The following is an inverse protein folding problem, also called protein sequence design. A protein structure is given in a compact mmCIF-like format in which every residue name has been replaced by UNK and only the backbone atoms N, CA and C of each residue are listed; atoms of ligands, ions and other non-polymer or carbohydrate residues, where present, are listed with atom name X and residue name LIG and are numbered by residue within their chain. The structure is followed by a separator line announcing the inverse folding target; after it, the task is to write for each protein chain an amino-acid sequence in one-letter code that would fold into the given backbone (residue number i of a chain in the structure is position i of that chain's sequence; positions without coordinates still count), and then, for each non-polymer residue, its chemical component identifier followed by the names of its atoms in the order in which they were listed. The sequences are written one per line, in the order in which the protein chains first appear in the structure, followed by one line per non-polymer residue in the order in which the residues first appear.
data_IF_790952744064
#
_entry.id   IF_790952744064
#
_cell.length_a   1.000
_cell.length_b   1.000
_cell.length_c   1.000
_cell.angle_alpha   90.00
_cell.angle_beta   90.00
_cell.angle_gamma   90.00
#
_symmetry.space_group_name_H-M   'P 1'
#
loop_
_entity.id
_entity.type
_entity.pdbx_description
1 polymer ?
#
# COMPACT_ATOMS: atom_id res chain seq x y z
N UNK A 1 14.23 -21.92 -2.18
CA UNK A 1 13.55 -20.20 -2.06
C UNK A 1 13.36 -19.82 -3.61
N UNK A 2 11.75 -19.66 -3.88
CA UNK A 2 11.72 -19.19 -5.19
C UNK A 2 12.52 -17.78 -5.64
N UNK A 3 13.25 -17.73 -6.85
CA UNK A 3 13.97 -16.81 -7.15
C UNK A 3 12.89 -15.44 -7.58
N UNK A 4 13.02 -14.17 -7.03
CA UNK A 4 11.71 -13.61 -7.68
C UNK A 4 12.38 -12.60 -8.66
N UNK A 5 11.79 -12.26 -9.97
CA UNK A 5 12.54 -11.44 -11.09
C UNK A 5 11.82 -9.84 -10.42
N UNK A 6 12.59 -9.20 -10.65
CA UNK A 6 12.26 -7.56 -10.13
C UNK A 6 11.15 -6.95 -10.46
N UNK A 7 10.46 -7.14 -11.64
CA UNK A 7 8.96 -7.13 -11.85
C UNK A 7 8.14 -7.62 -11.29
N UNK A 8 8.56 -9.35 -10.06
CA UNK A 8 7.47 -9.59 -9.38
C UNK A 8 7.97 -9.25 -7.94
N UNK A 9 8.34 -8.19 -7.59
CA UNK A 9 9.07 -7.70 -6.54
C UNK A 9 8.27 -5.49 -5.79
N UNK A 10 7.51 -5.78 -5.35
CA UNK A 10 6.67 -4.50 -5.20
C UNK A 10 7.06 -4.31 -3.50
N UNK A 11 7.74 -3.09 -3.27
CA UNK A 11 8.62 -2.48 -2.06
C UNK A 11 7.41 -1.17 -1.18
N UNK A 12 6.78 -1.34 -0.48
CA UNK A 12 5.67 -0.73 -0.06
C UNK A 12 6.04 -0.22 1.89
N UNK A 13 5.15 0.95 1.47
CA UNK A 13 5.31 1.67 3.08
C UNK A 13 4.05 1.69 3.65
N UNK A 14 3.53 0.98 4.90
CA UNK A 14 3.00 1.64 5.28
C UNK A 14 2.58 2.55 6.51
N UNK A 15 1.64 3.84 5.56
CA UNK A 15 1.63 5.16 6.35
C UNK A 15 0.20 5.67 6.33
N UNK A 16 0.23 6.68 7.40
CA UNK A 16 -0.83 7.00 8.22
C UNK A 16 -0.26 7.57 9.66
N UNK A 17 -1.68 8.52 10.39
CA UNK A 17 -1.93 8.98 11.40
C UNK A 17 -2.10 7.35 12.59
N UNK A 18 -1.48 7.86 13.67
CA UNK A 18 -1.38 7.23 14.77
C UNK A 18 -2.96 6.33 15.29
N UNK A 19 -3.41 5.50 14.93
CA UNK A 19 -4.82 4.81 14.92
C UNK A 19 -5.60 4.17 13.88
N UNK A 20 -4.68 4.93 12.75
CA UNK A 20 -4.96 4.63 11.41
C UNK A 20 -5.70 3.02 10.91
N UNK A 21 -4.77 2.26 11.94
CA UNK A 21 -4.88 0.44 11.92
C UNK A 21 -3.72 -0.23 10.97
N UNK A 22 -2.49 0.73 10.51
CA UNK A 22 -1.62 0.20 9.80
C UNK A 22 -1.14 -0.95 10.40
N UNK A 23 -0.71 -1.00 11.23
CA UNK A 23 -0.17 -2.95 12.59
C UNK A 23 -1.22 -3.58 12.11
N UNK A 24 -3.12 -3.33 12.30
CA UNK A 24 -3.37 -4.27 12.34
C UNK A 24 -3.62 -4.43 10.74
N UNK A 25 -3.68 -3.64 9.87
CA UNK A 25 -3.50 -4.46 8.01
C UNK A 25 -2.00 -5.22 7.94
N UNK A 26 -1.38 -4.95 8.50
CA UNK A 26 -0.17 -5.74 8.35
C UNK A 26 -0.18 -6.97 8.96
N UNK A 27 -0.73 -7.35 10.01
CA UNK A 27 -1.53 -8.54 10.36
C UNK A 27 -2.28 -9.34 9.14
N UNK A 28 -3.50 -8.51 9.04
CA UNK A 28 -4.00 -9.07 8.06
C UNK A 28 -3.37 -9.25 6.61
N UNK A 29 -2.71 -8.50 5.89
CA UNK A 29 -1.54 -8.73 5.12
C UNK A 29 -1.16 -10.37 5.54
N UNK A 30 -0.53 -10.57 6.06
CA UNK A 30 0.58 -11.68 6.92
C UNK A 30 -0.28 -12.62 6.55
N UNK A 31 -1.47 -12.22 7.55
CA UNK A 31 -2.73 -13.53 7.53
C UNK A 31 -2.91 -14.33 6.23
N UNK A 32 -3.47 -13.50 5.34
CA UNK A 32 -3.71 -13.71 4.17
C UNK A 32 -2.86 -14.46 2.99
N UNK A 33 -1.63 -14.05 3.31
CA UNK A 33 -0.78 -14.62 2.95
C UNK A 33 -0.10 -15.90 3.44
N UNK A 34 -0.55 -16.38 4.36
CA UNK A 34 -0.56 -17.63 4.92
C UNK A 34 0.90 -17.51 5.58
N UNK A 35 1.29 -16.56 5.69
CA UNK A 35 2.90 -16.15 6.85
C UNK A 35 2.42 -16.24 8.31
N UNK A 36 1.75 -16.00 8.53
CA UNK A 36 1.13 -16.33 10.09
C UNK A 36 -0.10 -17.11 10.10
N UNK A 37 -0.40 -18.10 11.25
CA UNK A 37 -1.85 -18.72 11.25
C UNK A 37 -2.59 -18.23 11.84
N UNK A 38 -2.15 -17.45 12.84
CA UNK A 38 -3.83 -16.42 13.45
C UNK A 38 -3.00 -15.14 13.48
N UNK A 39 -3.74 -13.87 13.39
CA UNK A 39 -3.60 -12.36 13.23
C UNK A 39 -3.02 -11.83 15.05
N UNK A 40 -2.48 -11.26 14.96
CA UNK A 40 -2.51 -10.94 16.44
C UNK A 40 -3.32 -9.61 16.52
N UNK A 41 -3.36 -8.92 18.03
CA UNK A 41 -3.61 -7.46 18.05
C UNK A 41 -3.22 -6.22 18.98
N UNK A 42 -3.22 -5.62 18.31
CA UNK A 42 -2.33 -4.69 19.52
C UNK A 42 -2.68 -4.58 21.03
N UNK A 43 -4.18 -4.54 21.37
CA UNK A 43 -4.58 -4.89 22.46
C UNK A 43 -3.98 -6.46 23.33
N UNK A 44 -4.30 -6.91 22.73
CA UNK A 44 -3.37 -8.63 22.33
C UNK A 44 -1.88 -8.40 23.11
N UNK A 45 -0.85 -7.30 22.78
CA UNK A 45 0.52 -7.27 22.56
C UNK A 45 0.74 -8.24 22.05
N UNK A 46 0.50 -8.61 20.66
CA UNK A 46 1.11 -10.13 20.37
C UNK A 46 1.01 -9.87 18.63
N UNK A 47 1.15 -8.28 18.18
CA UNK A 47 1.37 -8.32 16.35
C UNK A 47 2.82 -8.37 16.12
N UNK A 48 3.00 -9.33 15.15
CA UNK A 48 4.46 -9.35 14.60
C UNK A 48 4.86 -7.60 14.40
N UNK A 49 4.56 -6.87 14.19
CA UNK A 49 5.03 -5.43 14.07
C UNK A 49 5.62 -4.88 15.03
N UNK A 50 4.55 -4.77 16.30
CA UNK A 50 5.12 -4.23 17.49
C UNK A 50 5.59 -5.36 18.60
N UNK A 51 6.84 -5.41 18.49
CA UNK A 51 7.47 -6.71 19.25
C UNK A 51 8.30 -6.09 19.99
N UNK A 52 8.65 -5.07 20.18
CA UNK A 52 9.40 -4.44 21.10
C UNK A 52 8.97 -4.40 22.72
N UNK A 53 9.29 -4.34 23.58
CA UNK A 53 9.05 -3.97 25.02
C UNK A 53 8.39 -2.41 25.12
N UNK A 54 8.85 -1.43 24.87
CA UNK A 54 8.56 -0.16 24.25
C UNK A 54 6.96 0.07 24.11
N UNK A 55 7.05 -0.83 22.63
CA UNK A 55 5.68 -0.59 21.64
C UNK A 55 4.49 -1.13 22.77
N UNK A 56 5.24 -2.75 23.44
CA UNK A 56 3.94 -3.44 23.77
C UNK A 56 3.58 -2.52 25.43
N UNK A 57 4.16 -1.89 26.34
CA UNK A 57 3.89 -0.69 26.97
C UNK A 57 3.30 0.09 26.45
N UNK A 58 3.66 1.04 25.41
CA UNK A 58 2.71 2.32 25.12
C UNK A 58 1.46 1.59 24.47
N UNK A 59 1.89 0.84 23.87
CA UNK A 59 0.42 0.11 22.77
C UNK A 59 0.69 0.87 21.52
N UNK A 60 1.18 1.37 20.79
CA UNK A 60 1.47 1.94 19.41
C UNK A 60 3.25 1.77 18.86
N UNK A 61 3.19 1.98 17.81
CA UNK A 61 4.33 1.71 16.89
C UNK A 61 5.55 2.73 17.28
N UNK A 62 6.92 2.41 17.51
CA UNK A 62 7.91 3.44 17.82
C UNK A 62 8.57 2.96 16.88
N UNK A 63 8.89 2.05 16.21
CA UNK A 63 10.11 1.44 14.95
C UNK A 63 9.38 1.22 13.53
N UNK A 64 9.72 1.50 13.04
CA UNK A 64 9.36 0.62 11.63
C UNK A 64 9.51 -0.39 11.92
N UNK A 65 8.61 -1.74 10.73
CA UNK A 65 9.20 -2.92 10.98
C UNK A 65 8.86 -3.88 9.55
N UNK A 66 10.20 -4.33 9.43
CA UNK A 66 9.96 -5.01 7.80
C UNK A 66 9.28 -6.39 8.25
N UNK A 67 8.90 -6.67 6.74
CA UNK A 67 7.94 -8.01 6.59
C UNK A 67 7.49 -8.07 5.13
N UNK A 68 7.74 -9.50 4.80
CA UNK A 68 7.70 -9.41 3.31
C UNK A 68 6.49 -10.61 3.23
N UNK A 69 5.89 -11.11 2.15
CA UNK A 69 4.49 -11.64 1.62
C UNK A 69 4.88 -12.16 0.43
N UNK A 70 4.45 -13.86 0.04
CA UNK A 70 4.41 -14.10 -1.22
C UNK A 70 2.82 -13.84 -1.76
N UNK A 71 2.08 -13.53 -2.49
CA UNK A 71 0.96 -13.18 -2.96
C UNK A 71 0.58 -13.55 -4.41
N UNK A 72 -0.08 -14.13 -4.51
CA UNK A 72 -0.41 -14.19 -6.67
C UNK A 72 0.95 -14.33 -7.50
N UNK A 73 1.95 -14.90 -6.86
CA UNK A 73 3.35 -14.80 -7.85
C UNK A 73 4.25 -13.73 -7.83
N UNK A 74 3.92 -12.96 -6.89
CA UNK A 74 4.53 -11.57 -6.62
C UNK A 74 4.97 -11.84 -5.11
N UNK A 75 6.08 -11.20 -4.93
CA UNK A 75 6.73 -10.64 -3.55
C UNK A 75 6.75 -9.15 -3.16
N UNK A 76 5.90 -9.24 -1.76
CA UNK A 76 5.79 -7.74 -1.27
C UNK A 76 6.45 -7.09 -0.55
N UNK A 77 7.67 -6.91 -0.43
CA UNK A 77 7.90 -6.35 0.62
C UNK A 77 7.63 -5.18 1.46
N UNK A 78 7.42 -5.14 2.64
CA UNK A 78 6.69 -4.08 3.35
C UNK A 78 7.28 -3.66 4.81
N UNK A 79 6.93 -2.54 4.51
CA UNK A 79 7.65 -1.74 6.01
C UNK A 79 6.22 -0.99 6.87
N UNK A 80 5.97 -1.30 7.65
CA UNK A 80 5.12 -0.79 9.01
C UNK A 80 6.04 0.32 9.65
N UNK A 81 5.10 1.49 9.31
CA UNK A 81 5.49 2.70 10.08
C UNK A 81 5.23 3.07 11.73
N UNK A 82 5.61 3.77 11.99
CA UNK A 82 4.95 4.24 13.13
C UNK A 82 4.01 5.53 12.57
N UNK A 83 3.54 5.75 13.37
CA UNK A 83 2.26 6.71 13.45
C UNK A 83 1.88 8.41 13.82
N UNK A 84 2.60 8.01 14.65
CA UNK A 84 2.96 9.58 15.65
C UNK A 84 4.41 10.44 14.85
N UNK A 85 3.37 11.84 14.93
CA UNK A 85 4.72 12.79 14.31
C UNK A 85 5.93 12.48 14.73
N UNK A 86 5.88 12.60 16.02
CA UNK A 86 7.85 12.57 16.67
C UNK A 86 8.62 11.22 15.80
N UNK A 87 7.49 10.52 15.20
CA UNK A 87 9.04 9.47 14.32
C UNK A 87 8.69 9.26 12.95
N UNK A 88 8.52 10.51 12.34
CA UNK A 88 8.26 10.53 11.20
C UNK A 88 9.47 10.26 10.25
N UNK A 89 10.62 10.57 11.21
CA UNK A 89 12.30 9.65 10.42
C UNK A 89 11.65 8.37 9.95
N UNK A 90 11.32 7.53 10.84
CA UNK A 90 10.52 6.55 10.31
C UNK A 90 10.30 6.16 8.47
N UNK A 91 9.24 6.75 8.36
CA UNK A 91 8.64 7.01 7.80
C UNK A 91 9.17 7.84 6.48
N UNK A 92 10.43 8.21 6.81
CA UNK A 92 11.06 9.38 5.59
C UNK A 92 11.91 8.29 5.12
N UNK A 93 12.75 7.17 6.00
CA UNK A 93 13.95 6.33 5.85
C UNK A 93 12.91 5.31 4.70
N UNK A 94 11.85 4.63 5.57
CA UNK A 94 10.68 3.48 4.60
C UNK A 94 11.14 4.47 3.32
N UNK A 95 10.20 5.16 3.40
CA UNK A 95 10.42 5.86 1.59
C UNK A 95 11.33 5.89 0.73
N UNK A 96 12.24 6.10 1.28
CA UNK A 96 13.60 6.10 0.42
C UNK A 96 13.57 4.61 -0.20
N UNK A 97 13.55 3.81 0.62
CA UNK A 97 14.12 2.37 0.02
C UNK A 97 12.70 1.24 -0.45
N UNK A 98 11.33 1.77 -0.49
CA UNK A 98 10.23 1.66 -0.97
C UNK A 98 9.45 2.63 -2.58
N UNK A 99 9.06 1.61 -3.05
CA UNK A 99 8.54 1.97 -4.53
C UNK A 99 6.96 2.79 -4.63
N UNK A 100 6.29 2.68 -3.25
CA UNK A 100 5.04 2.80 -3.37
C UNK A 100 4.53 2.95 -1.74
N UNK A 101 3.80 3.90 -1.14
CA UNK A 101 3.52 4.41 0.13
C UNK A 101 1.83 4.29 0.22
N UNK A 102 1.18 3.32 1.01
CA UNK A 102 0.18 3.06 1.37
C UNK A 102 -0.76 3.66 2.72
N UNK A 103 -1.14 4.73 2.62
CA UNK A 103 -1.69 5.56 4.00
C UNK A 103 -3.02 5.07 3.91
N UNK A 104 -3.48 5.27 5.30
CA UNK A 104 -4.22 4.75 5.84
C UNK A 104 -5.06 5.89 6.19
N UNK A 105 -6.28 6.23 6.13
CA UNK A 105 -6.91 6.75 6.85
C UNK A 105 -8.25 6.36 7.64
N UNK A 106 -8.80 6.80 8.32
CA UNK A 106 -9.44 6.64 9.51
C UNK A 106 -10.70 6.81 8.91
N UNK A 107 -11.93 5.98 8.87
CA UNK A 107 -13.00 6.19 8.07
C UNK A 107 -13.91 6.98 9.12
N UNK A 108 -13.77 6.83 10.74
CA UNK A 108 -14.41 7.58 11.30
C UNK A 108 -13.64 9.43 11.65
N UNK A 109 -12.79 9.34 11.38
CA UNK A 109 -11.68 10.66 11.51
C UNK A 109 -11.18 11.07 10.29
N UNK A 110 -11.62 10.98 9.35
CA UNK A 110 -11.09 11.38 7.72
C UNK A 110 -9.30 12.06 8.02
N UNK A 111 -9.39 12.76 7.31
CA UNK A 111 -7.90 13.32 6.89
C UNK A 111 -7.46 14.21 8.12
N UNK A 112 -6.51 13.11 8.92
CA UNK A 112 -5.52 14.06 10.41
C UNK A 112 -4.73 15.10 10.45
N UNK A 113 -4.24 15.39 10.99
CA UNK A 113 -3.14 16.39 10.40
C UNK A 113 -1.74 15.08 10.48
N UNK A 114 -1.52 14.57 10.83
CA UNK A 114 -0.70 13.63 10.98
C UNK A 114 -0.85 12.82 9.26
N UNK A 115 -2.10 12.86 9.12
CA UNK A 115 -2.56 11.85 7.33
C UNK A 115 -2.15 13.19 6.24
N UNK A 116 -2.15 14.52 6.74
CA UNK A 116 -1.19 15.28 6.05
C UNK A 116 -0.10 15.61 6.30
N UNK A 117 0.59 15.48 7.24
CA UNK A 117 2.20 15.59 7.13
C UNK A 117 3.01 14.35 6.73
N UNK A 118 2.33 13.22 6.48
CA UNK A 118 2.92 12.41 5.69
C UNK A 118 2.67 12.35 4.47
N UNK A 119 1.18 12.57 3.86
CA UNK A 119 0.83 13.46 2.54
C UNK A 119 2.08 14.15 1.68
N UNK A 120 2.09 15.32 2.74
CA UNK A 120 3.11 16.05 2.23
C UNK A 120 4.75 15.31 2.33
N UNK A 121 5.33 14.73 3.35
CA UNK A 121 6.22 14.14 2.73
C UNK A 121 6.43 13.05 2.30
N UNK A 122 5.74 12.29 1.48
CA UNK A 122 5.72 11.72 0.06
C UNK A 122 5.49 12.30 -0.89
N UNK A 123 5.06 13.29 -0.65
CA UNK A 123 4.98 14.23 -2.00
C UNK A 123 6.51 15.12 -2.00
N UNK A 124 7.32 15.24 -0.85
CA UNK A 124 8.56 15.26 -1.32
C UNK A 124 9.66 14.98 -1.40
N UNK A 125 9.30 13.62 -1.27
CA UNK A 125 10.45 12.41 -2.25
C UNK A 125 10.15 11.55 -3.38
N UNK A 126 8.92 12.69 -3.72
CA UNK A 126 8.38 12.01 -5.16
C UNK A 126 7.76 10.57 -5.31
N UNK A 127 7.09 10.32 -4.21
CA UNK A 127 6.98 8.69 -4.13
C UNK A 127 5.10 8.42 -4.68
N UNK A 128 4.83 7.66 -5.46
CA UNK A 128 3.99 7.15 -5.28
C UNK A 128 2.51 6.90 -4.34
N UNK A 129 1.47 7.21 -4.14
CA UNK A 129 0.80 7.22 -3.08
C UNK A 129 -0.58 6.14 -3.62
N UNK A 130 -1.27 5.10 -2.53
CA UNK A 130 -2.55 4.65 -2.64
C UNK A 130 -2.79 5.43 -0.82
N UNK A 131 -4.30 5.45 -1.37
CA UNK A 131 -4.85 5.25 0.21
C UNK A 131 -5.65 4.37 0.56
N UNK A 132 -6.08 4.01 1.47
CA UNK A 132 -6.77 2.97 2.24
C UNK A 132 -7.62 3.40 2.91
N UNK A 133 -8.90 3.74 2.86
CA UNK A 133 -10.09 4.25 3.95
C UNK A 133 -10.13 3.05 5.08
N UNK A 134 -9.77 2.77 6.64
CA UNK A 134 -9.54 1.57 6.61
C UNK A 134 -10.91 1.90 7.89
N UNK A 135 -10.88 1.06 8.84
CA UNK A 135 -12.01 0.91 9.97
C UNK A 135 -13.47 0.80 9.77
N UNK A 136 -13.79 0.92 7.99
CA UNK A 136 -15.31 0.98 7.79
C UNK A 136 -16.71 0.53 8.19
N UNK A 137 -15.56 -0.60 9.24
CA UNK A 137 -16.53 -1.49 9.84
C UNK A 137 -16.86 -0.64 11.64
N UNK A 138 -16.61 0.38 11.83
CA UNK A 138 -16.43 1.27 13.19
C UNK A 138 -17.74 1.80 13.05
N UNK A 139 -18.54 2.40 14.32
CA UNK A 139 -19.83 2.76 14.23
C UNK A 139 -20.07 3.87 13.71
N UNK A 140 -19.01 4.94 13.64
CA UNK A 140 -19.41 6.40 13.26
C UNK A 140 -18.20 6.51 12.23
N UNK A 141 -18.06 5.22 11.32
CA UNK A 141 -17.38 5.66 9.49
C UNK A 141 -18.11 6.60 9.32
N UNK A 142 -18.07 7.12 7.91
CA UNK A 142 -18.75 8.05 7.34
C UNK A 142 -17.60 8.05 5.91
N UNK A 143 -18.02 7.37 4.87
CA UNK A 143 -16.99 7.32 3.85
C UNK A 143 -16.97 8.64 2.80
N UNK A 144 -17.82 9.12 2.48
CA UNK A 144 -18.86 10.23 1.44
C UNK A 144 -17.76 11.12 2.44
N UNK A 145 -17.73 11.62 3.42
CA UNK A 145 -17.17 12.59 4.37
C UNK A 145 -15.86 12.63 4.24
N UNK A 146 -15.41 11.18 4.22
CA UNK A 146 -13.79 11.33 4.34
C UNK A 146 -13.28 11.47 2.86
N UNK A 147 -14.13 11.00 1.93
CA UNK A 147 -13.54 11.69 0.10
C UNK A 147 -13.96 12.78 -0.19
N UNK A 148 -14.56 13.85 0.68
CA UNK A 148 -14.60 14.79 0.67
C UNK A 148 -13.94 15.87 0.65
N UNK A 149 -13.50 15.51 2.17
CA UNK A 149 -11.90 16.23 2.81
C UNK A 149 -10.80 15.75 2.73
N UNK A 150 -10.18 14.32 1.73
CA UNK A 150 -9.65 13.88 0.63
C UNK A 150 -9.38 14.94 -0.48
N UNK A 151 -10.38 15.22 -1.19
CA UNK A 151 -10.60 15.80 -2.10
C UNK A 151 -10.26 17.37 -1.82
N UNK A 152 -10.78 17.73 -0.94
CA UNK A 152 -10.42 19.06 -0.35
C UNK A 152 -8.76 19.05 -0.75
N UNK A 153 -8.35 18.59 0.54
CA UNK A 153 -7.31 18.64 0.66
C UNK A 153 -5.79 18.20 -0.39
N UNK A 154 -6.40 17.22 -1.08
CA UNK A 154 -5.33 16.38 -1.83
C UNK A 154 -5.76 16.43 -3.33
N UNK A 155 -6.57 16.84 -3.58
CA UNK A 155 -6.82 18.02 -4.72
C UNK A 155 -7.91 16.51 -5.73
N UNK A 156 -8.13 16.94 -7.02
CA UNK A 156 -8.89 16.37 -7.61
C UNK A 156 -8.16 14.76 -8.36
N UNK A 157 -7.31 14.72 -7.78
CA UNK A 157 -6.44 13.37 -8.06
C UNK A 157 -6.73 12.05 -6.68
N UNK A 158 -7.51 12.16 -6.37
CA UNK A 158 -7.87 11.22 -5.33
C UNK A 158 -9.78 10.93 -6.34
N UNK A 159 -8.71 8.97 -6.35
CA UNK A 159 -9.93 8.42 -7.14
C UNK A 159 -10.08 7.52 -6.99
N UNK A 160 -11.33 7.01 -6.85
CA UNK A 160 -11.89 5.82 -6.25
C UNK A 160 -11.47 4.46 -7.12
N UNK A 161 -11.07 3.65 -6.87
CA UNK A 161 -11.06 2.34 -6.62
C UNK A 161 -12.15 1.44 -6.27
N UNK A 162 -12.64 1.80 -5.10
CA UNK A 162 -13.84 1.33 -4.60
C UNK A 162 -14.46 2.22 -4.00
N UNK A 163 -15.98 1.76 -3.66
CA UNK A 163 -16.85 2.21 -2.80
C UNK A 163 -17.71 1.29 -1.68
N UNK A 164 -18.36 1.49 -0.78
CA UNK A 164 -18.82 0.53 -0.14
C UNK A 164 -20.08 0.80 0.51
N UNK A 165 -20.92 -0.44 -0.11
CA UNK A 165 -22.30 -0.27 -0.02
C UNK A 165 -22.92 -0.32 1.15
N UNK A 166 -21.88 -0.45 2.65
CA UNK A 166 -22.58 -0.15 3.85
C UNK A 166 -21.51 0.06 4.38
N UNK A 167 -21.82 0.90 5.45
CA UNK A 167 -20.59 1.43 6.51
C UNK A 167 -21.18 0.96 8.06
N UNK A 168 -19.96 1.38 8.81
CA UNK A 168 -20.51 0.68 10.58
C UNK A 168 -20.68 -0.87 10.68
N UNK A 169 -20.76 -0.98 11.87
CA UNK A 169 -20.57 -2.54 12.44
C UNK A 169 -20.91 -3.44 11.79
N UNK A 170 -21.94 -3.36 10.59
CA UNK A 170 -22.86 -3.84 9.26
C UNK A 170 -21.84 -3.89 7.87
N UNK A 171 -20.90 -3.07 7.86
CA UNK A 171 -19.88 -3.16 7.11
C UNK A 171 -19.74 -4.48 6.17
N UNK A 172 -20.20 -5.45 5.23
CA UNK A 172 -19.64 -6.47 4.61
C UNK A 172 -19.67 -6.49 2.94
N UNK A 173 -19.62 -5.36 2.48
CA UNK A 173 -20.05 -5.49 1.26
C UNK A 173 -19.25 -4.04 0.06
N UNK A 174 -18.64 -3.97 -0.77
CA UNK A 174 -18.24 -2.90 -1.85
C UNK A 174 -18.54 -3.40 -2.99
N UNK A 175 -18.10 -2.11 -3.52
CA UNK A 175 -18.53 -2.26 -5.41
C UNK A 175 -16.54 -1.81 -5.78
N UNK A 176 -16.49 -2.48 -6.40
CA UNK A 176 -14.67 -2.55 -6.90
C UNK A 176 -15.14 -2.01 -8.68
N UNK A 177 -14.74 -0.85 -8.85
CA UNK A 177 -15.23 0.22 -9.84
C UNK A 177 -14.14 -0.20 -11.14
N UNK A 178 -12.70 -0.80 -10.85
CA UNK A 178 -12.24 -0.98 -11.30
C UNK A 178 -12.10 -2.34 -12.73
N UNK A 179 -12.76 -3.24 -11.85
CA UNK A 179 -13.31 -4.48 -12.42
C UNK A 179 -14.96 -4.85 -12.30
N UNK A 180 -15.55 -2.96 -12.31
CA UNK A 180 -16.97 -3.52 -12.00
C UNK A 180 -17.28 -4.76 -11.60
N UNK A 181 -17.58 -5.31 -10.45
CA UNK A 181 -17.72 -6.37 -9.82
C UNK A 181 -18.32 -5.75 -8.05
N UNK A 182 -18.84 -6.60 -7.78
CA UNK A 182 -19.56 -6.39 -6.19
C UNK A 182 -18.82 -7.32 -5.65
N UNK A 183 -18.16 -6.94 -4.18
CA UNK A 183 -17.46 -7.64 -2.85
C UNK A 183 -18.12 -8.23 -1.89
N UNK A 184 -18.61 -9.27 -1.28
CA UNK A 184 -19.69 -9.07 0.04
C UNK A 184 -18.57 -10.39 0.31
N UNK A 185 -18.85 -10.09 2.06
CA UNK A 185 -17.89 -10.90 2.95
C UNK A 185 -19.38 -11.90 4.03
N UNK A 186 -18.93 -12.58 4.46
CA UNK A 186 -19.32 -13.18 5.54
C UNK A 186 -18.75 -12.47 7.27
N UNK A 187 -19.49 -12.72 8.02
CA UNK A 187 -19.18 -12.64 9.36
C UNK A 187 -17.36 -12.27 9.38
N UNK A 188 -17.05 -13.20 9.19
CA UNK A 188 -15.68 -13.77 9.42
C UNK A 188 -14.43 -13.18 8.35
N UNK A 189 -14.88 -12.14 7.43
CA UNK A 189 -14.14 -12.10 6.46
C UNK A 189 -13.24 -12.70 5.47
N UNK A 190 -12.09 -12.16 5.14
CA UNK A 190 -11.54 -13.31 4.14
C UNK A 190 -11.53 -13.12 2.84
N UNK A 191 -11.46 -14.15 2.39
CA UNK A 191 -12.26 -14.44 0.68
C UNK A 191 -13.76 -13.87 0.50
N UNK A 192 -13.66 -13.01 -0.31
CA UNK A 192 -15.21 -12.28 -0.49
C UNK A 192 -15.83 -13.23 -1.65
N UNK A 193 -17.41 -12.96 -1.42
CA UNK A 193 -18.24 -13.56 -2.60
C UNK A 193 -17.99 -12.64 -3.81
N UNK A 194 -18.21 -13.31 -5.06
CA UNK A 194 -17.48 -12.03 -6.11
C UNK A 194 -18.86 -12.11 -6.68
N UNK A 195 -20.00 -10.95 -7.23
CA UNK A 195 -21.48 -11.05 -7.86
C UNK A 195 -21.35 -9.51 -8.74
N UNK A 196 -22.42 -9.59 -9.29
CA UNK A 196 -22.07 -8.45 -10.43
C UNK A 196 -22.83 -7.62 -9.62
N UNK A 197 -22.73 -6.68 -9.69
CA UNK A 197 -23.34 -4.96 -9.26
C UNK A 197 -24.71 -5.07 -9.73
N UNK A 198 -25.35 -4.68 -8.11
CA UNK A 198 -26.83 -4.29 -8.23
C UNK A 198 -27.32 -3.78 -8.80
N UNK A 199 -28.29 -3.49 -10.02
CA UNK A 199 -29.03 -2.85 -10.62
C UNK A 199 -29.49 -1.02 -10.32
N UNK A 200 -29.25 -1.14 -8.69
CA UNK A 200 -29.64 0.23 -8.48
C UNK A 200 -28.51 0.92 -7.94
N UNK A 201 -27.11 0.49 -8.05
CA UNK A 201 -25.91 0.55 -7.84
C UNK A 201 -25.29 0.76 -9.05
N UNK A 202 -25.74 0.57 -10.25
CA UNK A 202 -24.90 -0.05 -11.72
C UNK A 202 -24.79 1.78 -12.40
N UNK A 203 -25.48 2.77 -12.24
CA UNK A 203 -25.35 4.36 -12.67
C UNK A 203 -24.31 4.88 -12.01
N UNK A 204 -24.13 4.60 -10.70
CA UNK A 204 -22.95 5.59 -9.55
C UNK A 204 -22.23 4.43 -10.46
N UNK A 205 -21.90 3.14 -10.12
CA UNK A 205 -20.30 2.56 -10.37
C UNK A 205 -19.85 2.84 -12.36
N UNK A 206 -21.02 3.08 -13.31
CA UNK A 206 -20.83 3.22 -14.35
C UNK A 206 -20.22 4.73 -14.52
N UNK A 207 -20.34 5.57 -13.95
CA UNK A 207 -20.12 6.58 -13.96
C UNK A 207 -18.52 6.94 -13.46
N UNK A 208 -18.68 6.40 -12.06
CA UNK A 208 -17.33 6.40 -11.31
C UNK A 208 -16.01 5.95 -12.10
N UNK A 209 -16.59 4.41 -12.87
CA UNK A 209 -15.59 3.70 -14.10
C UNK A 209 -15.16 4.50 -14.76
N UNK A 210 -16.23 5.27 -15.51
CA UNK A 210 -15.78 6.16 -16.68
C UNK A 210 -14.89 7.32 -16.48
N UNK A 211 -15.41 7.60 -15.05
CA UNK A 211 -13.82 8.93 -14.47
C UNK A 211 -12.95 7.51 -14.38
N UNK A 212 -12.58 6.87 -13.70
CA UNK A 212 -11.40 6.29 -13.73
C UNK A 212 -11.00 5.96 -14.84
N UNK A 213 -11.48 5.23 -16.07
CA UNK A 213 -10.88 5.64 -17.71
C UNK A 213 -10.16 6.72 -18.15
N UNK A 214 -11.35 7.81 -17.93
CA UNK A 214 -10.60 9.21 -18.20
C UNK A 214 -9.14 9.60 -17.67
N UNK A 215 -9.09 9.12 -16.15
CA UNK A 215 -8.25 9.40 -15.04
C UNK A 215 -6.71 8.42 -15.83
N UNK A 216 -6.93 7.17 -16.13
CA UNK A 216 -6.06 6.32 -16.70
C UNK A 216 -5.68 6.64 -18.36
N UNK A 217 -6.14 6.99 -19.12
CA UNK A 217 -6.19 7.75 -20.19
C UNK A 217 -5.60 8.91 -20.30
N UNK A 218 -5.56 9.66 -19.52
CA UNK A 218 -4.89 11.09 -19.21
C UNK A 218 -3.02 10.48 -19.13
N UNK A 219 -3.09 9.63 -18.87
CA UNK A 219 -1.29 9.55 -18.71
C UNK A 219 -0.30 8.58 -19.73
N UNK A 220 -1.03 8.93 -20.55
CA UNK A 220 -0.72 7.98 -21.99
C UNK A 220 -1.36 8.42 -23.53
N UNK A 221 -0.40 8.96 -24.51
CA UNK A 221 -1.16 9.45 -25.54
C UNK A 221 -1.70 8.03 -26.40
N UNK A 222 -0.93 7.17 -26.01
CA UNK A 222 -1.86 5.87 -27.01
C UNK A 222 -3.16 5.58 -26.40
N UNK A 223 -3.27 5.58 -25.13
CA UNK A 223 -4.36 5.07 -24.11
C UNK A 223 -5.48 6.03 -24.66
N UNK A 224 -5.19 7.62 -24.20
CA UNK A 224 -5.83 8.70 -24.75
C UNK A 224 -6.53 8.07 -26.12
N UNK A 225 -5.93 8.17 -27.43
CA UNK A 225 -6.32 7.94 -28.56
C UNK A 225 -7.11 7.10 -28.85
N UNK A 226 -6.90 5.92 -27.64
CA UNK A 226 -7.85 4.15 -27.92
C UNK A 226 -8.72 4.47 -27.40
N UNK A 227 -9.00 5.23 -26.35
CA UNK A 227 -10.42 5.86 -25.49
C UNK A 227 -10.86 7.08 -26.58
N UNK A 228 -9.98 7.59 -27.34
CA UNK A 228 -11.49 8.77 -27.88
C UNK A 228 -11.55 7.55 -29.15
N UNK A 229 -11.33 6.93 -29.48
CA UNK A 229 -11.36 6.20 -31.02
C UNK A 229 -12.65 5.16 -30.31
N UNK A 230 -12.52 4.04 -29.23
CA UNK A 230 -13.62 3.23 -28.44
C UNK A 230 -14.35 3.88 -27.78
N UNK A 231 -13.98 4.39 -27.04
CA UNK A 231 -14.83 5.13 -25.86
C UNK A 231 -14.53 3.77 -24.35
N UNK A 232 -13.69 2.78 -24.58
CA UNK A 232 -13.19 2.50 -23.35
C UNK A 232 -11.62 1.47 -23.55
N UNK A 233 -11.52 1.65 -22.18
CA UNK A 233 -10.23 0.70 -22.30
C UNK A 233 -9.97 -0.88 -21.88
N UNK A 234 -9.38 -1.65 -22.47
CA UNK A 234 -9.51 -3.27 -21.37
C UNK A 234 -8.63 -3.20 -20.29
N UNK A 235 -8.96 -4.20 -19.42
CA UNK A 235 -8.72 -3.70 -17.80
C UNK A 235 -7.03 -3.75 -18.18
N UNK A 236 -6.38 -4.33 -18.20
CA UNK A 236 -4.58 -4.38 -18.63
C UNK A 236 -3.95 -2.88 -18.79
N UNK A 237 -4.78 -2.41 -20.13
CA UNK A 237 -4.83 -1.12 -20.41
C UNK A 237 -4.68 -0.50 -19.20
N UNK A 238 -6.00 -0.28 -18.53
CA UNK A 238 -6.63 0.64 -17.52
C UNK A 238 -5.49 0.88 -16.48
N UNK A 239 -4.81 -0.69 -16.23
CA UNK A 239 -3.79 -1.04 -15.47
C UNK A 239 -2.48 -0.32 -15.56
N UNK A 240 -2.39 -0.17 -16.95
CA UNK A 240 -1.22 0.51 -17.15
C UNK A 240 -1.30 1.97 -17.06
N UNK A 241 -1.93 2.66 -17.37
CA UNK A 241 -2.66 3.64 -17.45
C UNK A 241 -2.58 4.55 -15.80
N UNK A 242 -3.29 3.66 -15.14
CA UNK A 242 -3.20 4.28 -13.51
C UNK A 242 -1.83 3.73 -13.02
N UNK A 243 -1.04 2.45 -13.40
CA UNK A 243 0.40 3.03 -13.11
C UNK A 243 1.00 3.89 -13.58
N UNK A 244 1.04 4.07 -14.90
CA UNK A 244 1.89 6.04 -15.02
C UNK A 244 1.48 6.89 -14.46
N UNK A 245 0.04 6.68 -14.19
CA UNK A 245 -0.69 7.65 -12.98
C UNK A 245 -0.08 7.94 -11.92
N UNK A 246 0.25 6.73 -11.39
CA UNK A 246 1.09 6.62 -9.84
C UNK A 246 2.17 7.25 -9.71
N UNK A 247 3.26 6.87 -10.80
CA UNK A 247 4.83 7.25 -11.06
C UNK A 247 5.04 8.96 -11.48
N UNK A 248 3.67 9.17 -11.92
CA UNK A 248 3.73 10.83 -12.34
C UNK A 248 2.79 11.69 -11.14
N UNK A 249 1.93 11.11 -10.27
CA UNK A 249 1.72 11.24 -8.91
C UNK A 249 0.45 12.16 -9.39
N UNK A 250 0.05 11.90 -10.82
CA UNK A 250 -1.43 12.43 -11.35
C UNK A 250 -2.91 11.79 -10.67
N UNK A 251 -2.65 10.26 -9.97
CA UNK A 251 -3.65 9.11 -9.49
C UNK A 251 -3.26 9.14 -8.30
N UNK A 252 -4.34 9.40 -7.06
CA UNK A 252 -4.31 8.76 -6.07
C UNK A 252 -5.48 7.90 -5.78
N UNK A 253 -5.16 6.47 -5.91
CA UNK A 253 -6.37 5.46 -5.82
C UNK A 253 -6.69 5.22 -4.55
N UNK A 254 -7.98 5.28 -4.37
CA UNK A 254 -8.57 5.05 -2.78
C UNK A 254 -9.23 3.50 -2.63
N UNK A 255 -8.66 2.67 -1.71
CA UNK A 255 -9.74 1.67 -1.48
C UNK A 255 -10.38 1.55 0.12
N UNK A 256 -11.25 0.38 -0.14
CA UNK A 256 -12.14 0.48 0.66
C UNK A 256 -11.48 -1.03 2.12
N UNK A 257 -11.23 -0.95 2.94
CA UNK A 257 -10.94 -1.79 4.01
C UNK A 257 -11.42 -2.10 5.43
N UNK A 258 -11.24 -3.11 6.20
CA UNK A 258 -11.63 -3.12 7.38
C UNK A 258 -10.10 -4.21 7.68
N UNK A 259 -9.43 -3.91 7.96
CA UNK A 259 -8.10 -4.27 8.73
C UNK A 259 -8.46 -5.39 9.93
N UNK A 260 -9.57 -4.95 10.64
CA UNK A 260 -9.87 -5.70 11.58
C UNK A 260 -10.91 -6.72 11.34
N UNK A 261 -11.88 -6.42 10.19
CA UNK A 261 -12.73 -8.01 10.01
C UNK A 261 -12.25 -8.57 8.83
N UNK A 262 -10.66 -8.28 8.24
CA UNK A 262 -9.89 -8.77 7.49
C UNK A 262 -10.99 -8.81 6.21
N UNK A 263 -11.51 -7.69 5.69
CA UNK A 263 -12.24 -7.09 4.37
C UNK A 263 -11.82 -6.14 3.54
N UNK A 264 -11.68 -6.41 2.28
CA UNK A 264 -10.90 -5.61 1.47
C UNK A 264 -9.62 -5.92 0.98
N UNK A 265 -8.82 -6.37 2.28
CA UNK A 265 -8.07 -6.88 2.52
C UNK A 265 -6.84 -7.29 1.16
N UNK A 266 -7.57 -8.62 0.78
CA UNK A 266 -7.04 -9.34 0.05
C UNK A 266 -7.01 -8.69 -1.33
N UNK A 267 -8.13 -8.13 -2.04
CA UNK A 267 -8.51 -7.12 -3.03
C UNK A 267 -7.20 -5.87 -3.40
N UNK A 268 -7.08 -5.43 -2.09
CA UNK A 268 -6.01 -4.15 -2.19
C UNK A 268 -4.51 -4.93 -2.52
N UNK A 269 -4.55 -6.29 -2.34
CA UNK A 269 -3.11 -6.58 -2.31
C UNK A 269 -3.10 -7.22 -3.79
N UNK A 270 -3.92 -7.69 -4.52
CA UNK A 270 -4.00 -7.97 -5.95
C UNK A 270 -3.82 -6.60 -6.76
N UNK A 271 -4.66 -5.65 -6.13
CA UNK A 271 -3.80 -4.33 -7.00
C UNK A 271 -2.35 -3.83 -6.57
N UNK A 272 -1.82 -4.18 -5.66
CA UNK A 272 -0.46 -3.69 -5.13
C UNK A 272 0.41 -5.17 -6.02
N UNK A 273 0.05 -6.24 -6.24
CA UNK A 273 0.67 -7.24 -6.89
C UNK A 273 0.99 -6.74 -8.14
N UNK A 274 -0.02 -6.30 -9.31
CA UNK A 274 -0.47 -6.06 -10.41
C UNK A 274 -0.11 -4.56 -10.88
N UNK A 275 -0.56 -3.42 -9.98
CA UNK A 275 -0.72 -2.23 -10.73
C UNK A 275 0.47 -1.77 -10.32
N UNK A 276 0.43 -1.51 -8.69
CA UNK A 276 1.84 -0.58 -8.24
C UNK A 276 3.33 -0.40 -9.05
N UNK A 277 3.88 0.59 -8.95
CA UNK A 277 5.37 0.44 -9.40
C UNK A 277 6.19 -0.29 -9.08
N UNK A 278 6.85 -1.08 -10.08
CA UNK A 278 8.44 -1.72 -9.17
C UNK A 278 9.61 -1.28 -9.30
N UNK A 279 11.23 -1.41 -8.91
CA UNK A 279 12.17 -0.67 -8.55
C UNK A 279 12.66 -0.15 -10.19
N UNK A 280 12.12 -0.69 -10.99
CA UNK A 280 12.48 -0.09 -12.40
C UNK A 280 11.67 1.00 -13.10
N UNK A 281 10.50 0.59 -12.85
CA UNK A 281 9.81 2.20 -13.12
C UNK A 281 10.15 3.58 -12.64
N UNK A 282 10.63 3.24 -11.55
CA UNK A 282 10.97 4.40 -10.14
C UNK A 282 12.20 5.15 -10.97
N UNK A 283 12.54 6.54 -11.04
CA UNK A 283 13.76 7.01 -11.21
C UNK A 283 14.80 6.33 -10.19
N UNK A 284 16.34 6.24 -10.71
CA UNK A 284 17.37 5.58 -9.85
C UNK A 284 17.77 6.16 -9.20
N UNK A 285 18.40 6.20 -8.22
CA UNK A 285 19.07 6.28 -6.80
C UNK A 285 20.20 6.56 -7.57
N UNK A 286 20.42 8.34 -6.97
CA UNK A 286 21.41 8.90 -7.02
C UNK A 286 22.94 8.62 -6.13
N UNK A 287 23.94 8.30 -6.40
CA UNK A 287 25.23 8.15 -4.78
C UNK A 287 25.32 9.88 -4.78
N UNK A 288 26.26 9.91 -3.74
CA UNK A 288 27.10 10.58 -3.24
C UNK A 288 27.75 11.60 -3.83
N UNK A 289 27.88 11.18 -5.12
CA UNK A 289 29.01 12.25 -6.46
C UNK A 289 27.50 12.81 -7.41
N UNK A 290 26.39 12.14 -7.26
CA UNK A 290 25.17 12.73 -7.87
C UNK A 290 24.90 11.74 -9.27
N UNK A 291 25.89 10.75 -9.48
CA UNK A 291 25.73 9.36 -10.76
C UNK A 291 24.58 8.56 -10.14
N UNK A 292 23.86 8.87 -11.19
CA UNK A 292 22.78 7.46 -11.33
C UNK A 292 23.00 5.72 -11.32
N UNK A 293 22.84 5.16 -9.69
CA UNK A 293 22.84 4.03 -9.58
C UNK A 293 21.99 2.72 -10.07
N UNK A 294 21.87 2.38 -11.58
CA UNK A 294 20.93 2.02 -12.33
C UNK A 294 21.07 0.51 -11.89
N UNK A 295 19.57 0.03 -11.54
CA UNK A 295 19.80 -1.51 -10.74
C UNK A 295 20.16 -2.27 -12.27
N UNK A 296 21.42 -3.08 -12.10
CA UNK A 296 22.32 -4.42 -12.81
C UNK A 296 22.96 -5.23 -12.15
N UNK A 297 22.00 -6.37 -12.48
CA UNK A 297 22.87 -7.61 -12.62
C UNK A 297 24.09 -8.23 -12.25
N UNK A 298 24.83 -7.72 -13.38
CA UNK A 298 26.12 -7.48 -13.90
C UNK A 298 27.01 -6.36 -13.50
N UNK A 299 26.30 -5.39 -12.56
CA UNK A 299 27.05 -4.01 -12.56
C UNK A 299 27.60 -4.44 -10.96
N UNK A 300 28.55 -3.01 -10.63
CA UNK A 300 28.91 -3.60 -8.80
C UNK A 300 27.69 -3.48 -8.61
N UNK A 301 28.19 -4.38 -7.04
CA UNK A 301 27.37 -4.49 -6.01
C UNK A 301 27.04 -3.18 -5.23
N UNK A 302 25.77 -2.39 -5.24
CA UNK A 302 25.30 -1.39 -4.38
C UNK A 302 24.27 -1.77 -3.18
N UNK A 303 24.62 -1.20 -2.13
CA UNK A 303 23.74 -1.61 -1.27
C UNK A 303 23.57 -0.22 -0.30
N UNK A 304 22.42 -0.10 -0.18
CA UNK A 304 21.56 0.99 0.62
C UNK A 304 21.30 0.44 2.19
N UNK A 305 22.15 0.96 2.93
CA UNK A 305 21.81 0.55 4.88
C UNK A 305 20.58 1.68 5.39
N UNK A 306 19.27 1.30 5.57
CA UNK A 306 18.52 2.01 5.60
C UNK A 306 18.12 2.08 7.29
N UNK A 307 18.86 1.15 8.05
CA UNK A 307 18.29 0.69 8.98
C UNK A 307 19.20 -0.15 9.81
N UNK A 308 19.61 0.04 11.07
CA UNK A 308 20.40 -0.58 12.26
C UNK A 308 19.45 -0.74 13.52
N UNK A 309 19.62 -2.10 14.11
CA UNK A 309 18.95 -2.16 14.91
C UNK A 309 19.83 -3.43 15.89
N UNK A 310 19.65 -3.40 17.24
CA UNK A 310 20.18 -4.50 18.19
C UNK A 310 19.41 -5.45 18.64
N UNK A 311 19.47 -6.75 17.89
CA UNK A 311 18.34 -7.60 17.92
C UNK A 311 19.08 -8.99 19.65
N UNK A 312 17.62 -9.11 20.41
CA UNK A 312 17.84 -10.15 21.32
C UNK A 312 19.16 -10.92 21.08
N UNK A 313 19.47 -11.80 21.55
CA UNK A 313 20.67 -13.27 20.95
C UNK A 313 21.53 -12.78 19.46
N UNK A 314 21.02 -11.71 18.57
CA UNK A 314 21.43 -11.98 17.45
C UNK A 314 22.64 -10.50 17.49
N UNK A 315 22.58 -9.95 18.17
CA UNK A 315 22.98 -8.63 17.99
C UNK A 315 22.82 -7.46 17.15
N UNK A 316 23.91 -7.17 16.76
CA UNK A 316 23.65 -5.36 15.72
C UNK A 316 23.28 -6.70 13.90
N UNK A 317 22.07 -5.55 14.05
CA UNK A 317 21.43 -6.12 12.68
C UNK A 317 21.62 -4.75 11.57
N UNK A 318 21.78 -5.32 10.41
CA UNK A 318 21.76 -3.71 9.53
C UNK A 318 20.95 -4.34 8.50
N UNK A 319 19.98 -3.76 8.10
CA UNK A 319 18.93 -3.53 7.07
C UNK A 319 19.04 -2.78 6.07
N UNK A 320 19.63 -3.33 4.51
CA UNK A 320 19.78 -2.25 3.26
C UNK A 320 19.27 -2.94 2.55
N UNK A 321 18.91 -2.07 1.45
CA UNK A 321 18.61 -2.36 0.56
C UNK A 321 19.76 -3.02 -0.66
N UNK A 322 19.46 -3.82 -1.60
CA UNK A 322 20.40 -4.26 -2.96
C UNK A 322 19.59 -3.12 -4.04
N UNK A 323 20.80 -2.16 -4.81
CA UNK A 323 20.42 -1.64 -5.07
C UNK A 323 20.57 -1.88 -6.82
N UNK A 324 21.91 -2.42 -7.25
CA UNK A 324 22.83 -2.89 -7.73
C UNK A 324 22.71 -4.25 -7.57
N UNK A 325 23.44 -5.57 -8.26
CA UNK A 325 24.25 -6.73 -7.79
C UNK A 325 24.29 -7.08 -6.66
N UNK A 326 23.94 -7.70 -6.38
CA UNK A 326 23.39 -8.80 -4.87
C UNK A 326 23.75 -10.14 -4.52
N UNK A 327 24.88 -10.63 -5.66
CA UNK A 327 25.38 -11.98 -5.04
C UNK A 327 26.31 -11.88 -3.87
N UNK A 328 26.07 -11.42 -2.80
CA UNK A 328 26.78 -11.61 -1.32
C UNK A 328 27.63 -13.17 -1.47
N UNK A 329 28.91 -13.30 -1.46
CA UNK A 329 29.33 -14.56 -0.97
C UNK A 329 29.00 -13.88 0.53
N UNK A 330 27.99 -14.89 1.38
CA UNK A 330 28.49 -15.02 2.78
C UNK A 330 29.97 -15.84 2.87
N UNK A 331 30.85 -14.95 3.62
CA UNK A 331 32.15 -15.77 3.85
C UNK A 331 31.92 -16.15 5.39
N UNK A 332 31.52 -17.47 5.47
CA UNK A 332 31.47 -18.00 6.96
C UNK A 332 32.57 -17.46 7.60
N UNK A 333 32.10 -17.08 8.39
CA UNK A 333 33.55 -16.75 9.99
C UNK A 333 34.22 -17.67 9.77
N UNK A 334 35.96 -17.84 9.89
CA UNK A 334 36.11 -19.32 10.09
C UNK A 334 36.57 -19.22 11.38
N UNK A 335 35.45 -20.05 12.42
CA UNK A 335 35.84 -20.36 13.58
C UNK A 335 35.77 -21.80 13.45
#
# INVERSE_FOLDING_TARGET
MKVYQTNEIKNIALLGSKGSGKTTLAESLLYECGVIKRRGSVDAKNTVSDYFPVEKEYGYSVFSTIFYAEFNGKKLNMIDCPGGDDFVGNAITALNVTDTGVILVNAQYGVEVGTQNIFRTTQSVKKPVIFAINQLDGDKANFDNVIEQMREIFGKKVTLIQYPLNEGPAFNSMIDVLLMKKYSWGPDGGVPTIEDIPADQMEKAQELHQQLVEAAAENDETLMEKFFDQGHLSEDEMREGIRKGLIDRSIYPVFCVSALKDMGVRRMMEFLGNVVPFVEDMPAPVDTEGKEVKPDSNGPVSVYVFKTTVEPHIGEVNYFKAVSYTHLRAQRPLY
#
